data_IF_226142921703
#
_entry.id   IF_226142921703
#
_cell.length_a   1.000
_cell.length_b   1.000
_cell.length_c   1.000
_cell.angle_alpha   90.00
_cell.angle_beta   90.00
_cell.angle_gamma   90.00
#
_symmetry.space_group_name_H-M   'P 1'
#
loop_
_entity.id
_entity.type
_entity.pdbx_description
1 polymer ?
#
# COMPACT_ATOMS: atom_id res chain seq x y z
N UNK A 1 30.12 8.79 -34.27
CA UNK A 1 29.57 8.14 -33.98
C UNK A 1 28.87 7.50 -33.55
N UNK A 2 28.17 7.38 -34.35
CA UNK A 2 27.67 6.68 -33.93
C UNK A 2 26.91 6.00 -33.55
N UNK A 3 27.11 5.09 -33.23
CA UNK A 3 26.65 4.60 -32.48
C UNK A 3 25.81 4.27 -33.06
N UNK A 4 25.30 4.09 -33.59
CA UNK A 4 24.05 2.97 -33.89
C UNK A 4 24.74 2.17 -34.67
N UNK A 5 24.79 1.38 -34.31
CA UNK A 5 25.39 0.53 -35.46
C UNK A 5 24.17 -0.59 -34.74
N UNK A 6 23.36 -0.58 -33.03
CA UNK A 6 22.79 -1.47 -32.81
C UNK A 6 21.39 -1.08 -32.50
N UNK A 7 20.34 -1.36 -33.69
CA UNK A 7 18.99 -0.85 -33.40
C UNK A 7 18.42 -1.24 -31.69
N UNK A 8 18.43 -0.34 -30.80
CA UNK A 8 17.87 -0.71 -29.64
C UNK A 8 16.00 -0.38 -30.12
N UNK A 9 15.52 -1.00 -28.79
CA UNK A 9 14.41 -0.79 -28.57
C UNK A 9 13.92 0.70 -28.98
N UNK A 10 12.66 1.01 -29.50
CA UNK A 10 12.20 2.33 -29.90
C UNK A 10 11.93 2.98 -28.32
N UNK A 11 12.47 4.10 -27.70
CA UNK A 11 12.04 4.63 -26.03
C UNK A 11 10.72 5.90 -26.25
N UNK A 12 10.04 5.52 -25.74
CA UNK A 12 8.79 6.37 -26.07
C UNK A 12 9.15 7.91 -25.63
N UNK A 13 8.33 8.72 -26.06
CA UNK A 13 8.38 10.06 -25.84
C UNK A 13 8.68 10.31 -23.93
N UNK A 14 9.70 11.09 -23.66
CA UNK A 14 9.69 11.50 -21.87
C UNK A 14 8.77 11.24 -21.28
N UNK A 15 8.46 12.11 -21.86
CA UNK A 15 7.01 13.11 -20.60
C UNK A 15 5.40 11.62 -20.93
N UNK A 16 5.55 10.70 -22.27
CA UNK A 16 4.64 9.38 -21.75
C UNK A 16 5.25 8.54 -21.15
N UNK A 17 6.85 8.44 -21.12
CA UNK A 17 7.49 7.47 -19.88
C UNK A 17 7.24 7.97 -18.79
N UNK A 18 7.44 9.39 -18.47
CA UNK A 18 7.06 9.53 -16.96
C UNK A 18 5.91 9.66 -16.57
N UNK A 19 5.02 9.59 -17.20
CA UNK A 19 3.34 9.29 -17.27
C UNK A 19 3.34 8.04 -16.58
N UNK A 20 3.39 6.97 -17.32
CA UNK A 20 3.81 5.60 -17.21
C UNK A 20 4.24 5.07 -15.83
N UNK A 21 5.70 5.73 -15.34
CA UNK A 21 5.87 5.43 -14.47
C UNK A 21 5.63 6.36 -12.98
N UNK A 22 4.59 7.28 -13.23
CA UNK A 22 3.59 7.66 -12.63
C UNK A 22 2.35 7.22 -11.69
N UNK A 23 1.80 6.61 -13.17
CA UNK A 23 0.65 5.73 -13.08
C UNK A 23 1.00 4.65 -12.45
N UNK A 24 2.20 4.08 -12.55
CA UNK A 24 2.34 2.77 -11.77
C UNK A 24 2.84 3.01 -10.20
N UNK A 25 3.56 3.88 -9.79
CA UNK A 25 3.87 4.25 -8.63
C UNK A 25 2.79 4.72 -7.32
N UNK A 26 1.82 5.22 -8.26
CA UNK A 26 0.17 5.47 -7.75
C UNK A 26 -0.49 4.54 -7.32
N UNK A 27 -0.29 3.48 -8.66
CA UNK A 27 -1.05 2.14 -8.52
C UNK A 27 -0.71 1.14 -7.28
N UNK A 28 0.94 1.13 -7.17
CA UNK A 28 1.87 0.89 -6.08
C UNK A 28 1.33 1.25 -4.79
N UNK A 29 1.19 2.48 -4.61
CA UNK A 29 0.54 3.06 -3.25
C UNK A 29 -0.62 2.58 -2.86
N UNK A 30 -1.70 2.32 -3.92
CA UNK A 30 -2.81 2.13 -3.57
C UNK A 30 -2.81 1.15 -2.86
N UNK A 31 -2.28 0.09 -3.56
CA UNK A 31 -1.94 -1.65 -3.23
C UNK A 31 -1.49 -1.65 -1.81
N UNK A 32 -0.12 -0.67 -1.57
CA UNK A 32 0.46 -0.91 -0.07
C UNK A 32 -0.47 -0.36 0.98
N UNK A 33 -1.68 1.00 0.28
CA UNK A 33 -2.61 1.12 1.57
C UNK A 33 -3.73 0.18 1.78
N UNK A 34 -4.02 -0.84 0.84
CA UNK A 34 -4.82 -1.14 0.73
C UNK A 34 -4.42 -2.76 1.72
N UNK A 35 -3.33 -2.78 1.77
CA UNK A 35 -2.49 -4.11 2.50
C UNK A 35 -2.92 -3.85 3.73
N UNK A 36 -2.28 -2.50 4.59
CA UNK A 36 -2.66 -1.97 5.44
C UNK A 36 -3.51 -2.36 5.78
N UNK A 37 -4.27 -1.28 5.32
CA UNK A 37 -5.41 -1.23 5.75
C UNK A 37 -6.01 -2.26 6.22
N UNK A 38 -6.32 -3.45 5.52
CA UNK A 38 -6.73 -4.74 5.39
C UNK A 38 -5.91 -5.86 7.22
N UNK A 39 -4.57 -5.75 6.83
CA UNK A 39 -3.95 -6.46 7.92
C UNK A 39 -4.50 -5.46 9.24
N UNK A 40 -4.25 -3.78 9.68
CA UNK A 40 -4.69 -3.01 10.52
C UNK A 40 -6.13 -3.91 11.20
N UNK A 41 -7.31 -3.90 10.22
CA UNK A 41 -8.45 -4.37 10.71
C UNK A 41 -8.57 -5.92 10.57
N UNK A 42 -7.47 -6.67 10.10
CA UNK A 42 -7.68 -8.00 10.56
C UNK A 42 -7.05 -8.12 12.04
N UNK A 43 -6.00 -7.32 12.50
CA UNK A 43 -5.81 -7.30 14.01
C UNK A 43 -6.69 -6.57 14.89
N UNK A 44 -7.25 -5.72 14.75
CA UNK A 44 -8.51 -5.00 15.47
C UNK A 44 -8.86 -5.88 15.66
N UNK A 45 -9.89 -6.54 14.95
CA UNK A 45 -10.94 -7.56 15.12
C UNK A 45 -10.75 -9.18 15.48
N UNK A 46 -9.48 -9.30 15.65
CA UNK A 46 -9.00 -10.84 15.76
C UNK A 46 -8.25 -10.25 17.81
N UNK A 47 -7.42 -9.42 17.82
CA UNK A 47 -6.75 -9.61 18.82
C UNK A 47 -7.50 -8.09 19.33
N UNK A 48 -7.95 -7.42 19.13
CA UNK A 48 -7.86 -6.20 19.43
C UNK A 48 -7.30 -4.88 19.49
N UNK A 49 -5.98 -5.35 18.82
CA UNK A 49 -5.57 -3.74 18.86
C UNK A 49 -4.33 -4.36 17.32
N UNK A 50 -4.03 -3.19 16.95
CA UNK A 50 -2.98 -3.64 15.55
C UNK A 50 -1.34 -2.50 16.26
N UNK A 51 -0.36 -3.40 16.39
CA UNK A 51 0.72 -2.69 17.11
C UNK A 51 2.12 -2.60 15.50
N UNK A 52 2.71 -1.86 15.69
CA UNK A 52 3.84 -1.67 14.89
C UNK A 52 4.48 -2.82 14.38
N UNK A 53 5.00 -3.51 15.52
CA UNK A 53 5.65 -4.49 15.61
C UNK A 53 5.15 -6.13 14.80
N UNK A 54 3.66 -6.28 15.08
CA UNK A 54 3.04 -7.46 14.25
C UNK A 54 2.63 -7.31 13.20
N UNK A 55 2.42 -5.63 12.43
CA UNK A 55 2.54 -5.15 11.57
C UNK A 55 3.57 -5.41 10.89
N UNK A 56 4.94 -5.21 10.97
CA UNK A 56 6.25 -5.28 10.83
C UNK A 56 6.66 -6.88 10.44
N UNK A 57 5.94 -7.81 11.57
CA UNK A 57 6.56 -8.88 11.25
C UNK A 57 5.61 -9.46 10.68
N UNK A 58 4.24 -9.51 10.18
CA UNK A 58 3.78 -10.23 9.21
C UNK A 58 3.71 -9.72 7.96
N UNK A 59 3.86 -8.29 7.67
CA UNK A 59 4.32 -8.19 6.60
C UNK A 59 5.67 -7.94 5.74
N UNK A 60 6.27 -8.63 6.86
CA UNK A 60 8.36 -8.52 6.64
C UNK A 60 9.03 -7.52 6.04
N UNK A 61 8.85 -6.52 6.74
CA UNK A 61 8.98 -5.39 6.79
C UNK A 61 10.17 -5.21 7.85
N UNK A 62 10.60 -3.97 7.80
CA UNK A 62 11.03 -3.72 9.37
C UNK A 62 10.10 -2.56 10.10
N UNK A 63 10.36 -2.84 11.15
CA UNK A 63 9.37 -1.44 12.19
C UNK A 63 9.61 0.02 11.57
N UNK A 64 10.92 0.58 11.15
CA UNK A 64 10.58 1.94 10.38
C UNK A 64 10.04 1.87 9.00
N UNK A 65 10.05 0.59 8.35
CA UNK A 65 9.35 0.66 6.92
C UNK A 65 7.48 0.85 7.15
N UNK A 66 7.36 0.13 8.65
CA UNK A 66 5.72 0.34 9.21
C UNK A 66 5.47 1.82 9.20
N UNK A 67 6.58 2.34 10.20
CA UNK A 67 6.28 3.77 10.70
C UNK A 67 5.88 4.75 9.32
N UNK A 68 6.94 4.88 8.65
CA UNK A 68 7.02 5.70 7.28
C UNK A 68 5.60 5.44 6.53
N UNK A 69 5.06 4.21 6.60
CA UNK A 69 3.89 3.81 5.66
C UNK A 69 2.55 4.55 6.54
N UNK A 70 2.92 4.33 7.90
CA UNK A 70 1.68 4.59 9.04
C UNK A 70 1.31 6.37 9.03
N UNK A 71 2.64 7.15 8.55
CA UNK A 71 2.68 8.58 8.31
C UNK A 71 1.69 8.73 6.97
N UNK A 72 2.44 7.70 6.09
CA UNK A 72 1.16 8.34 4.71
C UNK A 72 -0.06 8.14 4.64
N UNK A 73 -0.17 6.93 5.65
CA UNK A 73 -1.94 6.07 6.01
C UNK A 73 -2.43 7.58 6.91
N UNK A 74 -1.80 8.31 7.61
CA UNK A 74 -2.68 9.37 8.47
C UNK A 74 -2.90 10.58 7.36
N UNK A 75 -1.95 11.09 7.05
CA UNK A 75 -1.39 12.00 5.91
C UNK A 75 -3.12 11.83 4.84
N UNK A 76 -3.35 10.66 4.26
CA UNK A 76 -4.53 10.08 3.38
C UNK A 76 -5.58 10.35 4.40
N UNK A 77 -5.85 10.39 5.69
CA UNK A 77 -6.94 10.08 6.29
C UNK A 77 -7.57 8.71 6.32
N UNK A 78 -6.72 7.80 6.72
CA UNK A 78 -7.52 6.43 6.69
C UNK A 78 -6.56 5.79 7.85
N UNK A 79 -5.66 6.14 8.72
CA UNK A 79 -5.37 5.88 10.09
C UNK A 79 -5.25 7.20 10.84
N UNK A 80 -5.38 6.32 11.91
CA UNK A 80 -5.23 7.57 13.44
C UNK A 80 -4.10 6.75 14.63
N UNK A 81 -3.42 7.61 14.57
CA UNK A 81 -2.28 6.92 15.48
C UNK A 81 -2.20 7.86 16.68
N UNK A 82 -2.79 7.16 17.60
CA UNK A 82 -3.08 7.68 18.90
C UNK A 82 -1.73 7.66 19.55
N UNK A 83 -1.14 7.87 21.03
CA UNK A 83 -0.63 8.24 22.55
C UNK A 83 -0.51 6.43 22.14
N UNK A 84 0.92 6.29 23.07
CA UNK A 84 0.88 4.62 23.44
C UNK A 84 0.71 3.72 22.14
N UNK A 85 0.87 4.18 21.22
CA UNK A 85 1.13 3.34 19.78
C UNK A 85 -0.20 2.57 19.07
N UNK A 86 -1.15 2.99 20.03
CA UNK A 86 -1.82 2.40 19.49
C UNK A 86 -2.90 3.00 18.07
N UNK A 87 -3.16 2.08 16.91
CA UNK A 87 -2.80 2.40 15.60
C UNK A 87 -4.80 1.91 15.49
N UNK A 88 -5.01 2.78 14.76
CA UNK A 88 -6.48 2.90 14.39
C UNK A 88 -7.54 3.02 13.12
N UNK A 89 -8.48 2.57 12.45
CA UNK A 89 -8.43 2.82 11.13
C UNK A 89 -9.84 4.25 11.25
N UNK A 90 -9.67 4.85 10.36
CA UNK A 90 -10.80 6.00 10.42
C UNK A 90 -11.86 5.16 9.43
N UNK A 91 -13.14 5.85 9.58
CA UNK A 91 -14.01 5.50 8.59
C UNK A 91 -13.73 5.30 7.35
N UNK A 92 -13.18 5.76 6.57
CA UNK A 92 -12.29 5.62 5.04
C UNK A 92 -11.45 4.48 5.12
N UNK A 93 -10.53 4.12 6.12
CA UNK A 93 -9.63 3.13 6.33
C UNK A 93 -10.52 2.27 6.21
N UNK A 94 -11.56 2.21 7.02
CA UNK A 94 -12.51 1.07 7.33
C UNK A 94 -13.27 0.57 6.37
N UNK A 95 -13.61 1.29 5.73
CA UNK A 95 -14.10 1.43 3.98
C UNK A 95 -13.36 0.45 2.93
N UNK A 96 -12.43 1.32 3.14
CA UNK A 96 -11.00 0.73 2.04
C UNK A 96 -10.76 -0.79 2.50
N UNK A 97 -10.63 -1.25 3.87
CA UNK A 97 -10.17 -2.41 4.32
C UNK A 97 -11.34 -3.40 3.70
N UNK A 98 -12.76 -3.07 3.71
CA UNK A 98 -13.61 -3.80 3.23
C UNK A 98 -14.00 -4.47 2.10
N UNK A 99 -13.79 -3.43 1.36
CA UNK A 99 -14.10 -3.16 -0.41
C UNK A 99 -12.64 -3.57 -0.93
N UNK A 100 -11.26 -3.85 -0.49
CA UNK A 100 -10.11 -4.42 -0.58
C UNK A 100 -10.14 -5.82 -0.60
N UNK A 101 -10.85 -6.49 0.80
CA UNK A 101 -11.44 -7.64 1.00
C UNK A 101 -12.19 -8.19 -0.13
N UNK A 102 -13.35 -7.57 0.10
CA UNK A 102 -14.30 -8.23 -1.43
C UNK A 102 -13.62 -8.42 -2.71
N UNK A 103 -12.71 -7.29 -3.06
CA UNK A 103 -12.37 -7.56 -4.19
C UNK A 103 -11.21 -8.65 -4.22
N UNK A 104 -10.93 -9.06 -3.14
CA UNK A 104 -9.69 -9.96 -2.89
C UNK A 104 -10.28 -11.23 -2.88
N UNK A 105 -11.33 -11.39 -2.61
CA UNK A 105 -12.72 -13.12 -2.16
C UNK A 105 -12.82 -12.89 -3.25
N UNK A 106 -13.38 -12.03 -4.55
CA UNK A 106 -14.04 -12.17 -5.82
C UNK A 106 -12.82 -12.99 -6.72
N UNK A 107 -11.65 -12.61 -6.60
CA UNK A 107 -10.46 -12.93 -7.47
C UNK A 107 -10.10 -14.55 -6.80
N UNK A 108 -10.40 -14.56 -5.73
CA UNK A 108 -9.80 -16.31 -5.24
C UNK A 108 -11.44 -17.18 -5.76
N UNK A 109 -12.41 -16.62 -5.74
CA UNK A 109 -13.66 -17.63 -6.23
C UNK A 109 -13.38 -17.67 -7.57
N UNK A 110 -12.74 -17.01 -8.64
CA UNK A 110 -12.33 -17.47 -9.68
C UNK A 110 -11.22 -18.16 -9.89
N UNK A 111 -10.53 -18.37 -9.32
CA UNK A 111 -9.40 -19.26 -9.18
C UNK A 111 -9.58 -20.79 -9.00
#
# INVERSE_FOLDING_TARGET
>A
MSKKSIPGPNLPEAKSQARSFEALREAHQREMFEDYVELIADLIDSTGEARVTDLAERLGVTPATVNSALQRLVREGLVRKLPYRSIFLTDEGRDLAVSSRKRHQLVVAFL
#
